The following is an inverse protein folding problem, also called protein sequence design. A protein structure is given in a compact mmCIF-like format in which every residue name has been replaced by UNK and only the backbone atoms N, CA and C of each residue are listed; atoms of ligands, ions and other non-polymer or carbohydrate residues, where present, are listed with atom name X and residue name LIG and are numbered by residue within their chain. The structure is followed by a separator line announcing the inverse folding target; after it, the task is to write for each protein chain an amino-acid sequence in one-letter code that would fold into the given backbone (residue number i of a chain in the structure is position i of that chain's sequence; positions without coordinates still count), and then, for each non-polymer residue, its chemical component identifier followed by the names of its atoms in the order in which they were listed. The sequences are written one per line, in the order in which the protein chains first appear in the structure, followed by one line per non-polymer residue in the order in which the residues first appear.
data_IF_874248144342
#
_entry.id   IF_874248144342
#
_cell.length_a   1.000
_cell.length_b   1.000
_cell.length_c   1.000
_cell.angle_alpha   90.00
_cell.angle_beta   90.00
_cell.angle_gamma   90.00
#
_symmetry.space_group_name_H-M   'P 1'
#
loop_
_entity.id
_entity.type
_entity.pdbx_description
1 polymer ?
#
# COMPACT_ATOMS: atom_id res chain seq x y z
N UNK A 1 -8.86 11.42 10.85
CA UNK A 1 -8.60 10.89 8.81
C UNK A 1 -6.98 11.71 9.06
N UNK A 2 -6.37 10.68 8.68
CA UNK A 2 -5.07 11.14 8.17
C UNK A 2 -4.42 11.55 6.79
N UNK A 3 -3.27 11.76 6.22
CA UNK A 3 -2.96 12.17 4.80
C UNK A 3 -1.65 11.54 4.96
N UNK A 4 -1.31 10.83 3.90
CA UNK A 4 -0.36 10.26 3.09
C UNK A 4 0.22 10.23 1.95
N UNK A 5 0.90 10.80 1.59
CA UNK A 5 1.69 11.12 0.39
C UNK A 5 2.87 10.16 -0.38
N UNK A 6 2.45 10.01 -1.59
CA UNK A 6 3.55 9.40 -2.12
C UNK A 6 4.81 10.40 -2.90
N UNK A 7 5.59 10.24 -3.29
CA UNK A 7 6.44 10.81 -3.76
C UNK A 7 7.55 9.73 -4.43
N UNK A 8 7.47 9.99 -6.05
CA UNK A 8 8.61 9.18 -6.38
C UNK A 8 9.25 9.99 -7.66
N UNK A 9 10.48 9.60 -8.10
CA UNK A 9 11.25 9.94 -9.44
C UNK A 9 11.56 8.92 -9.68
N UNK A 10 11.08 8.25 -11.04
CA UNK A 10 12.27 7.49 -11.90
C UNK A 10 12.79 8.12 -13.04
N UNK A 11 14.18 8.40 -12.80
CA UNK A 11 15.18 8.99 -14.46
C UNK A 11 15.99 8.26 -14.85
N UNK A 12 15.42 8.45 -15.96
CA UNK A 12 15.69 7.44 -17.19
C UNK A 12 17.17 8.02 -18.07
N UNK A 13 18.26 8.22 -18.01
CA UNK A 13 19.34 9.23 -18.51
C UNK A 13 19.88 8.83 -20.09
N UNK A 14 20.16 9.57 -20.41
CA UNK A 14 20.79 9.01 -22.18
C UNK A 14 21.81 8.26 -22.11
N UNK A 15 21.96 7.06 -22.53
CA UNK A 15 22.57 6.28 -22.85
C UNK A 15 22.31 4.82 -22.05
N UNK A 16 21.17 4.92 -21.06
CA UNK A 16 20.80 3.72 -20.25
C UNK A 16 19.98 2.95 -21.30
N UNK A 17 19.99 2.66 -22.62
CA UNK A 17 19.38 1.80 -23.71
C UNK A 17 18.87 0.63 -22.83
N UNK A 18 17.76 -0.22 -23.21
CA UNK A 18 17.37 -1.48 -22.71
C UNK A 18 17.15 -1.43 -21.32
N UNK A 19 17.26 0.02 -20.82
CA UNK A 19 16.90 -0.02 -19.09
C UNK A 19 15.14 -0.50 -18.91
N UNK A 20 14.72 -1.02 -17.87
CA UNK A 20 13.50 -1.44 -17.46
C UNK A 20 12.89 -0.50 -15.73
N UNK A 21 11.85 -0.36 -15.81
CA UNK A 21 11.29 0.20 -14.60
C UNK A 21 10.27 -0.14 -14.91
N UNK A 22 9.29 -0.73 -13.39
CA UNK A 22 7.94 -0.87 -12.70
C UNK A 22 7.79 -0.26 -11.64
N UNK A 23 6.72 0.52 -11.56
CA UNK A 23 6.27 1.16 -9.96
C UNK A 23 5.26 1.03 -9.93
N UNK A 24 4.63 0.34 -9.24
CA UNK A 24 3.50 0.34 -8.30
C UNK A 24 3.32 1.26 -6.76
N UNK A 25 2.26 2.04 -6.64
CA UNK A 25 1.83 2.64 -5.52
C UNK A 25 0.26 2.66 -5.51
N UNK A 26 0.28 1.18 -4.48
CA UNK A 26 -0.81 0.93 -4.12
C UNK A 26 -1.45 1.51 -2.29
N UNK A 27 -2.55 2.13 -2.00
CA UNK A 27 -3.07 2.77 -0.99
C UNK A 27 -4.35 2.24 -0.41
N UNK A 28 -4.51 1.84 0.47
CA UNK A 28 -5.49 1.42 1.46
C UNK A 28 -6.40 2.42 2.33
N UNK A 29 -7.52 2.90 1.92
CA UNK A 29 -8.17 4.12 3.18
C UNK A 29 -8.91 3.20 4.01
N UNK A 30 -8.75 3.35 4.86
CA UNK A 30 -8.74 3.31 6.42
C UNK A 30 -10.34 3.35 7.10
N UNK A 31 -10.52 4.61 6.30
CA UNK A 31 -11.44 5.43 7.10
C UNK A 31 -12.74 6.79 5.64
N UNK A 32 -13.28 7.31 5.85
CA UNK A 32 -13.97 8.28 5.13
C UNK A 32 -13.11 9.90 5.48
N UNK A 33 -12.43 10.06 6.19
CA UNK A 33 -11.59 11.49 6.53
C UNK A 33 -10.69 11.19 5.71
N UNK A 34 -9.91 9.87 5.39
CA UNK A 34 -8.65 9.75 5.34
C UNK A 34 -8.06 9.65 3.66
N UNK A 35 -6.83 10.77 3.34
CA UNK A 35 -6.71 11.07 1.94
C UNK A 35 -5.37 10.05 1.88
N UNK A 36 -4.96 9.93 0.24
CA UNK A 36 -3.77 9.70 -0.17
C UNK A 36 -3.72 9.92 -1.32
N UNK A 37 -2.35 10.97 -1.38
CA UNK A 37 -2.20 11.63 -2.76
C UNK A 37 -0.81 10.86 -3.37
N UNK A 38 -0.71 10.52 -4.35
CA UNK A 38 0.23 10.26 -4.96
C UNK A 38 1.10 11.21 -6.31
N UNK A 39 2.21 11.50 -6.39
CA UNK A 39 2.81 12.22 -7.65
C UNK A 39 3.87 11.63 -7.87
N UNK A 40 3.69 11.37 -8.85
CA UNK A 40 4.47 10.52 -9.58
C UNK A 40 5.16 11.61 -10.58
N UNK A 41 6.80 11.65 -10.59
CA UNK A 41 7.67 11.85 -11.68
C UNK A 41 8.39 10.87 -12.28
N UNK A 42 8.64 11.13 -13.68
CA UNK A 42 9.35 10.18 -14.94
C UNK A 42 9.72 11.13 -15.78
N UNK A 43 11.22 11.34 -15.87
CA UNK A 43 12.46 11.92 -16.50
C UNK A 43 12.17 10.87 -17.38
N UNK A 44 12.59 10.48 -18.48
CA UNK A 44 12.93 9.52 -19.64
C UNK A 44 13.52 10.40 -20.46
N UNK A 45 15.12 10.23 -20.99
CA UNK A 45 16.16 10.86 -21.92
C UNK A 45 16.26 9.76 -22.72
N UNK A 46 16.03 8.46 -22.85
CA UNK A 46 16.36 7.24 -23.95
C UNK A 46 15.64 6.65 -24.48
N UNK A 47 15.46 6.56 -25.94
CA UNK A 47 13.84 5.92 -26.61
C UNK A 47 13.83 4.49 -26.37
N UNK A 48 15.13 3.85 -26.41
CA UNK A 48 14.71 2.00 -25.66
C UNK A 48 14.80 1.49 -24.52
N UNK A 49 13.36 2.12 -24.17
CA UNK A 49 13.12 1.39 -22.40
C UNK A 49 12.29 1.06 -22.33
N UNK A 50 11.82 0.75 -21.34
CA UNK A 50 10.23 0.12 -20.89
C UNK A 50 10.32 1.02 -19.42
N UNK A 51 8.85 1.46 -19.16
CA UNK A 51 8.82 2.03 -17.77
C UNK A 51 6.94 1.94 -18.01
N UNK A 52 6.74 1.31 -16.55
CA UNK A 52 5.22 1.46 -16.15
C UNK A 52 4.96 2.10 -15.05
N UNK A 53 4.31 2.73 -14.59
CA UNK A 53 3.83 3.42 -13.11
C UNK A 53 2.13 3.04 -13.22
N UNK A 54 1.77 2.54 -12.23
CA UNK A 54 0.70 1.69 -11.67
C UNK A 54 0.24 2.32 -10.34
N UNK A 55 -1.03 2.99 -10.26
CA UNK A 55 -1.46 3.38 -8.68
C UNK A 55 -2.98 3.58 -8.14
N UNK A 56 -2.94 2.51 -7.13
CA UNK A 56 -4.08 2.33 -7.12
C UNK A 56 -4.87 2.67 -5.71
N UNK A 57 -5.89 3.40 -5.38
CA UNK A 57 -6.30 3.59 -4.29
C UNK A 57 -7.67 2.88 -3.81
N UNK A 58 -7.69 1.93 -2.77
CA UNK A 58 -8.59 0.90 -2.69
C UNK A 58 -9.27 1.68 -0.89
N UNK A 59 -10.93 1.58 -0.84
CA UNK A 59 -11.15 1.61 0.89
C UNK A 59 -11.26 0.34 0.80
N UNK A 60 -11.51 0.33 2.50
CA UNK A 60 -11.89 -1.19 2.77
C UNK A 60 -13.12 -1.30 2.73
N UNK A 61 -13.74 -2.43 2.43
CA UNK A 61 -14.82 -3.19 1.37
C UNK A 61 -15.79 -2.92 2.69
N UNK A 62 -17.10 -2.33 2.89
CA UNK A 62 -17.99 -2.27 3.82
C UNK A 62 -18.84 -3.94 3.42
N UNK A 63 -18.63 -4.39 2.07
CA UNK A 63 -18.79 -6.05 2.18
C UNK A 63 -18.00 -6.83 2.82
N UNK A 64 -17.04 -6.91 2.60
CA UNK A 64 -15.87 -7.49 2.99
C UNK A 64 -15.62 -7.29 4.66
N UNK A 65 -15.64 -6.59 5.34
CA UNK A 65 -15.89 -6.61 6.52
C UNK A 65 -17.15 -6.93 7.43
N UNK A 66 -18.53 -6.90 6.43
CA UNK A 66 -19.97 -6.85 6.91
C UNK A 66 -19.38 -8.67 6.99
N UNK A 67 -18.96 -9.29 5.53
CA UNK A 67 -18.63 -10.78 5.64
C UNK A 67 -18.14 -11.36 6.49
N UNK A 68 -16.66 -10.77 7.26
CA UNK A 68 -15.71 -10.85 8.23
C UNK A 68 -16.63 -11.46 9.86
N UNK A 69 -17.42 -10.09 9.96
CA UNK A 69 -18.07 -9.76 11.27
C UNK A 69 -19.16 -10.41 11.18
N UNK A 70 -19.97 -11.33 10.25
CA UNK A 70 -21.04 -12.19 10.15
C UNK A 70 -20.36 -13.75 10.11
N UNK A 71 -18.90 -13.89 10.32
CA UNK A 71 -18.09 -15.05 11.05
C UNK A 71 -17.90 -15.02 12.02
N UNK A 72 -18.52 -13.83 12.82
CA UNK A 72 -18.11 -14.12 14.37
C UNK A 72 -16.70 -12.77 15.07
N UNK A 73 -15.98 -12.33 13.63
CA UNK A 73 -14.77 -11.20 13.93
C UNK A 73 -15.48 -10.46 14.34
N UNK A 74 -14.96 -9.84 15.13
CA UNK A 74 -15.18 -8.25 16.08
C UNK A 74 -15.02 -7.19 14.76
N UNK A 75 -15.58 -6.01 14.90
CA UNK A 75 -15.25 -5.42 13.61
C UNK A 75 -13.75 -4.57 13.50
N UNK A 76 -12.93 -4.84 14.55
CA UNK A 76 -11.54 -4.21 14.56
C UNK A 76 -10.77 -5.47 14.65
N UNK A 77 -10.66 -6.56 14.63
CA UNK A 77 -10.12 -7.97 14.06
C UNK A 77 -10.55 -8.27 12.59
N UNK A 78 -12.09 -7.86 12.47
CA UNK A 78 -11.95 -7.73 11.01
C UNK A 78 -11.41 -6.69 9.95
N UNK A 79 -11.10 -6.22 10.16
CA UNK A 79 -10.67 -4.49 9.76
C UNK A 79 -9.05 -4.88 9.68
N UNK A 80 -8.52 -5.33 11.04
CA UNK A 80 -7.19 -5.59 11.35
C UNK A 80 -6.82 -6.89 10.25
N UNK A 81 -7.69 -8.03 9.55
CA UNK A 81 -7.52 -9.11 9.20
C UNK A 81 -7.68 -8.36 7.16
N UNK A 82 -8.18 -7.35 6.88
CA UNK A 82 -7.69 -6.76 6.12
C UNK A 82 -6.71 -5.80 5.44
N UNK A 83 -6.66 -5.14 6.38
CA UNK A 83 -5.11 -4.24 6.68
C UNK A 83 -3.67 -5.24 6.42
N UNK A 84 -4.33 -6.11 7.46
CA UNK A 84 -2.89 -7.32 7.51
C UNK A 84 -3.01 -8.04 5.81
N UNK A 85 -3.92 -8.24 5.37
CA UNK A 85 -3.87 -9.02 4.17
C UNK A 85 -3.28 -7.80 2.55
N UNK A 86 -3.51 -6.30 2.70
CA UNK A 86 -2.79 -5.19 2.34
C UNK A 86 -1.33 -5.10 2.38
N UNK A 87 -1.16 -5.22 3.78
CA UNK A 87 0.50 -5.19 3.41
C UNK A 87 1.50 -6.61 3.43
N UNK A 88 0.35 -7.30 3.19
CA UNK A 88 1.01 -9.07 3.55
C UNK A 88 2.39 -8.89 2.24
N UNK A 89 2.32 -8.51 0.81
CA UNK A 89 3.45 -8.44 -0.45
C UNK A 89 4.53 -7.65 0.38
N UNK A 90 4.38 -6.85 0.78
CA UNK A 90 5.75 -6.00 2.22
C UNK A 90 5.98 -7.16 3.01
N UNK A 91 5.37 -7.53 3.82
CA UNK A 91 6.14 -8.13 4.81
C UNK A 91 6.82 -9.86 4.65
N UNK A 92 6.28 -9.99 3.31
CA UNK A 92 6.72 -11.19 2.75
C UNK A 92 8.38 -11.07 2.05
N UNK A 93 8.56 -9.92 2.11
CA UNK A 93 9.90 -9.23 1.13
C UNK A 93 10.96 -9.46 2.41
N UNK A 94 10.61 -9.20 3.83
CA UNK A 94 11.64 -8.89 5.13
C UNK A 94 11.74 -10.42 6.13
N UNK A 95 12.78 -10.42 6.55
CA UNK A 95 13.26 -11.51 6.79
C UNK A 95 12.07 -11.85 8.00
N UNK A 96 12.35 -12.80 8.51
CA UNK A 96 10.96 -13.81 9.79
C UNK A 96 10.81 -12.79 10.45
N UNK A 97 12.41 -12.52 11.62
CA UNK A 97 12.40 -11.28 12.29
C UNK A 97 11.44 -10.05 12.81
N UNK A 98 11.65 -9.51 11.36
CA UNK A 98 10.81 -8.30 11.11
C UNK A 98 9.53 -8.00 10.68
N UNK A 99 9.29 -9.55 9.92
CA UNK A 99 7.84 -9.53 9.39
C UNK A 99 6.86 -9.42 10.76
N UNK A 100 7.39 -10.31 11.76
CA UNK A 100 6.72 -10.38 12.64
C UNK A 100 6.26 -9.45 13.47
N UNK A 101 7.52 -8.48 13.22
CA UNK A 101 7.11 -7.33 14.26
C UNK A 101 6.87 -5.95 13.75
N UNK A 102 6.69 -6.24 12.27
CA UNK A 102 5.70 -5.40 11.48
C UNK A 102 4.47 -5.68 11.67
N UNK A 103 3.89 -6.99 11.59
CA UNK A 103 2.54 -7.25 11.72
C UNK A 103 2.32 -6.85 13.06
N UNK A 104 3.11 -6.96 14.22
CA UNK A 104 2.17 -6.53 15.74
C UNK A 104 2.47 -5.26 15.76
N UNK A 105 3.00 -4.23 14.84
CA UNK A 105 3.23 -2.94 14.73
C UNK A 105 1.60 -2.22 14.09
N UNK A 106 1.65 -2.79 13.15
CA UNK A 106 0.04 -2.57 12.34
C UNK A 106 -0.66 -3.01 13.41
N UNK A 107 -1.00 -4.00 14.11
CA UNK A 107 -2.21 -4.36 14.96
C UNK A 107 -2.24 -3.31 16.23
N UNK A 108 -0.83 -2.94 16.36
CA UNK A 108 -0.71 -2.13 17.63
C UNK A 108 -1.36 -0.14 17.05
N UNK A 109 -1.06 -0.14 16.13
CA UNK A 109 -1.50 0.95 15.78
C UNK A 109 -2.78 1.22 14.94
N UNK A 110 -3.70 0.03 15.09
CA UNK A 110 -5.22 0.00 14.58
C UNK A 110 -5.95 0.03 15.78
N UNK A 111 -4.99 -0.64 17.24
CA UNK A 111 -5.93 -0.16 18.17
C UNK A 111 -6.36 1.21 18.97
N UNK A 112 -5.50 1.94 18.48
CA UNK A 112 -5.64 3.25 18.50
C UNK A 112 -6.08 4.26 17.63
N UNK A 113 -6.09 3.82 16.21
CA UNK A 113 -6.53 5.02 15.39
C UNK A 113 -7.72 4.61 14.62
N UNK A 114 -8.36 3.90 14.33
CA UNK A 114 -10.01 3.14 14.25
C UNK A 114 -10.98 3.65 15.13
N UNK A 115 -11.46 5.04 14.79
CA UNK A 115 -12.46 5.29 15.96
C UNK A 115 -13.00 6.42 15.53
#
# INVERSE_FOLDING_TARGET
GGRSAYRGLVKIVKGASGSSSSVVCDALLVDDFSRSDTYPHVDVREDNVSMAHEATVSKVSEDQLFYLMSRGLEEKEAMGMIVRGFVEPISRQLPMEYALELNRLVELQMEGSVG
#
